data_IF_618896538068
#
_entry.id   IF_618896538068
#
_cell.length_a   1.000
_cell.length_b   1.000
_cell.length_c   1.000
_cell.angle_alpha   90.00
_cell.angle_beta   90.00
_cell.angle_gamma   90.00
#
_symmetry.space_group_name_H-M   'P 1'
#
loop_
_entity.id
_entity.type
_entity.pdbx_description
1 polymer ?
#
# COMPACT_ATOMS: atom_id res chain seq x y z
N UNK A 1 2.38 -17.93 5.96
CA UNK A 1 0.96 -17.60 5.75
C UNK A 1 1.57 -15.98 5.35
N UNK A 2 1.08 -15.09 4.56
CA UNK A 2 0.89 -13.98 4.01
C UNK A 2 0.46 -13.41 4.94
N UNK A 3 1.00 -12.28 6.06
CA UNK A 3 0.63 -11.94 6.57
C UNK A 3 -0.87 -10.28 6.40
N UNK A 4 -1.22 -10.23 4.76
CA UNK A 4 -1.96 -9.57 4.45
C UNK A 4 -2.50 -9.84 3.31
N UNK A 5 -3.91 -10.21 2.67
CA UNK A 5 -4.15 -10.75 1.89
C UNK A 5 -4.02 -9.92 0.64
N UNK A 6 -3.90 -10.06 -0.50
CA UNK A 6 -3.95 -9.51 -2.34
C UNK A 6 -4.52 -8.53 -2.04
N UNK A 7 -6.25 -8.90 -1.33
CA UNK A 7 -6.91 -8.05 -1.57
C UNK A 7 -6.80 -6.75 -0.65
N UNK A 8 -6.08 -7.29 0.53
CA UNK A 8 -5.89 -5.55 1.45
C UNK A 8 -4.79 -5.13 0.63
N UNK A 9 -3.74 -5.56 0.40
CA UNK A 9 -2.56 -4.48 -0.31
C UNK A 9 -3.25 -4.01 -1.70
N UNK A 10 -4.31 -4.49 -2.18
CA UNK A 10 -4.43 -3.43 -3.30
C UNK A 10 -5.80 -2.65 -2.59
N UNK A 11 -6.58 -2.67 -1.68
CA UNK A 11 -6.96 -1.88 -0.95
C UNK A 11 -6.15 -0.47 -1.00
N UNK A 12 -5.03 -0.87 0.27
CA UNK A 12 -4.17 0.21 0.47
C UNK A 12 -3.52 1.08 -0.79
N UNK A 13 -3.06 0.15 -1.98
CA UNK A 13 -2.56 0.85 -3.15
C UNK A 13 -3.90 1.59 -3.25
N UNK A 14 -4.75 1.07 -3.70
CA UNK A 14 -5.88 1.74 -4.29
C UNK A 14 -5.92 3.55 -3.23
N UNK A 15 -6.11 3.15 -2.03
CA UNK A 15 -6.31 4.30 -1.28
C UNK A 15 -4.82 5.69 -1.41
N UNK A 16 -3.71 4.56 -1.73
CA UNK A 16 -2.73 5.82 -2.03
C UNK A 16 -2.75 6.60 -3.46
N UNK A 17 -3.74 5.57 -4.20
CA UNK A 17 -3.42 6.26 -6.30
C UNK A 17 -4.60 7.44 -6.08
N UNK A 18 -5.63 6.99 -4.89
CA UNK A 18 -6.77 8.45 -4.28
C UNK A 18 -5.80 9.98 -4.15
N UNK A 19 -5.10 10.13 -4.65
CA UNK A 19 -4.25 11.50 -3.88
C UNK A 19 -3.65 11.41 -2.21
N UNK A 20 -3.56 10.35 -1.82
CA UNK A 20 -2.89 10.23 -0.56
C UNK A 20 -1.73 10.06 -0.61
N UNK A 21 -0.84 10.65 0.65
CA UNK A 21 0.64 10.24 1.21
C UNK A 21 0.18 9.12 1.54
N UNK A 22 1.91 8.73 1.11
CA UNK A 22 2.00 7.33 1.79
C UNK A 22 1.95 7.59 3.66
N UNK A 23 2.06 8.30 4.49
CA UNK A 23 1.62 8.88 5.73
C UNK A 23 0.35 8.74 6.26
N UNK A 24 -0.90 9.30 5.37
CA UNK A 24 -1.71 9.09 5.30
C UNK A 24 -2.78 7.72 5.25
N UNK A 25 -2.31 7.40 4.16
CA UNK A 25 -2.47 5.81 4.04
C UNK A 25 -2.12 5.03 4.93
N UNK A 26 -1.10 4.52 5.91
CA UNK A 26 -0.39 4.40 6.74
C UNK A 26 -0.99 4.87 7.89
N UNK A 27 -1.54 5.90 8.06
CA UNK A 27 -2.64 6.18 9.40
C UNK A 27 -3.48 5.78 8.98
N UNK A 28 -4.04 5.81 7.76
CA UNK A 28 -6.14 4.56 7.67
C UNK A 28 -5.49 3.61 8.01
N UNK A 29 -4.69 2.75 7.57
CA UNK A 29 -4.88 1.10 7.42
C UNK A 29 -3.61 -0.08 9.07
N UNK A 30 -3.33 1.45 9.47
CA UNK A 30 -2.34 1.32 10.96
C UNK A 30 -1.48 0.41 10.60
N UNK A 31 -1.07 0.87 9.41
CA UNK A 31 0.76 0.33 9.19
C UNK A 31 1.55 1.55 9.41
N UNK A 32 2.98 0.98 9.43
CA UNK A 32 3.90 1.69 9.10
C UNK A 32 4.22 2.02 7.30
N UNK A 33 4.53 3.52 7.15
CA UNK A 33 4.17 4.16 6.10
C UNK A 33 5.65 3.38 5.19
N UNK A 34 6.74 2.63 5.50
CA UNK A 34 7.41 2.31 5.07
C UNK A 34 6.57 0.61 4.40
N UNK A 35 5.87 0.11 4.82
CA UNK A 35 5.22 -0.76 4.69
C UNK A 35 4.59 -0.43 3.22
N UNK A 36 3.96 0.68 3.42
CA UNK A 36 2.83 1.54 2.11
C UNK A 36 3.80 1.70 0.86
N UNK A 37 4.94 2.25 0.96
CA UNK A 37 5.92 2.52 0.23
C UNK A 37 6.53 1.12 -0.37
N UNK A 38 7.11 0.43 0.23
CA UNK A 38 7.12 -0.69 -0.08
C UNK A 38 6.01 -1.40 -1.52
N UNK A 39 4.81 -1.93 -1.09
CA UNK A 39 3.46 -1.95 -1.56
C UNK A 39 3.12 -1.51 -3.21
N UNK A 40 3.60 0.35 -3.15
CA UNK A 40 3.50 0.86 -3.98
C UNK A 40 4.56 0.59 -4.80
N UNK A 41 5.70 0.61 -4.54
CA UNK A 41 6.83 0.05 -4.93
C UNK A 41 7.06 -1.04 -6.01
N UNK A 42 6.47 -2.34 -5.41
CA UNK A 42 6.72 -3.46 -5.78
C UNK A 42 5.25 -3.40 -6.91
N UNK A 43 3.91 -2.95 -6.44
CA UNK A 43 2.97 -2.54 -7.97
C UNK A 43 3.74 -2.17 -8.54
N UNK A 44 4.31 -0.75 -8.99
CA UNK A 44 4.01 -0.05 -10.02
C UNK A 44 6.05 -0.86 -10.71
N UNK A 45 7.06 -1.49 -10.05
CA UNK A 45 7.82 -1.91 -10.38
C UNK A 45 7.37 -3.48 -11.24
N UNK A 46 6.02 -4.17 -10.85
CA UNK A 46 6.04 -5.79 -11.26
C UNK A 46 4.97 -5.64 -12.98
N UNK A 47 3.98 -4.24 -13.07
CA UNK A 47 3.47 -3.61 -14.12
C UNK A 47 4.23 -2.74 -14.94
N UNK A 48 5.39 -3.51 -15.68
CA UNK A 48 6.03 -2.91 -16.46
C UNK A 48 6.30 -4.09 -17.85
#
# INVERSE_FOLDING_TARGET
MAKYTTDFKLSVIEYYLNHHSYHQTAKHFNLDHKTVELWVKLYQVQWH
#
